data_IF_345056716281
#
_entry.id   IF_345056716281
#
_cell.length_a   1.000
_cell.length_b   1.000
_cell.length_c   1.000
_cell.angle_alpha   90.00
_cell.angle_beta   90.00
_cell.angle_gamma   90.00
#
_symmetry.space_group_name_H-M   'P 1'
#
loop_
_entity.id
_entity.type
_entity.pdbx_description
1 polymer ?
#
# COMPACT_ATOMS: atom_id res chain seq x y z
N UNK A 1 -4.91 48.09 3.40
CA UNK A 1 -5.45 47.92 1.92
C UNK A 1 -4.99 47.42 1.02
N UNK A 2 -3.76 47.87 0.45
CA UNK A 2 -2.84 47.81 -0.85
C UNK A 2 -1.92 46.56 -0.35
N UNK A 3 -1.65 46.68 0.94
CA UNK A 3 -0.61 45.95 1.62
C UNK A 3 -0.79 44.37 1.69
N UNK A 4 -2.20 44.54 2.60
CA UNK A 4 -2.93 42.91 3.01
C UNK A 4 -3.58 41.98 1.48
N UNK A 5 -3.78 42.98 0.44
CA UNK A 5 -4.02 42.27 -0.68
C UNK A 5 -2.90 41.52 -1.53
N UNK A 6 -1.81 42.47 -1.24
CA UNK A 6 -0.18 41.46 -1.85
C UNK A 6 0.09 39.88 -0.79
N UNK A 7 -0.07 40.36 0.31
CA UNK A 7 0.34 38.90 1.30
C UNK A 7 -0.96 37.81 1.15
N UNK A 8 -2.58 38.04 1.02
CA UNK A 8 -2.84 37.11 0.44
C UNK A 8 -3.02 36.57 -0.81
N UNK A 9 -2.39 37.33 -2.17
CA UNK A 9 -1.95 36.21 -3.36
C UNK A 9 -1.08 35.92 -3.38
N UNK A 10 0.22 36.47 -2.01
CA UNK A 10 1.22 35.70 -1.90
C UNK A 10 1.38 34.51 -1.48
N UNK A 11 0.03 34.48 -0.08
CA UNK A 11 -0.38 33.01 0.98
C UNK A 11 -1.13 31.89 -0.14
N UNK A 12 -2.02 32.63 -0.85
CA UNK A 12 -2.66 31.50 -1.76
C UNK A 12 -1.51 30.68 -3.04
N UNK A 13 -0.53 31.46 -3.16
CA UNK A 13 0.93 31.21 -4.08
C UNK A 13 1.00 30.13 -3.87
N UNK A 14 1.93 30.38 -2.81
CA UNK A 14 2.66 29.40 -1.59
C UNK A 14 1.98 27.93 -1.30
N UNK A 15 0.57 28.26 -0.69
CA UNK A 15 -0.13 26.90 -0.45
C UNK A 15 -0.76 26.48 -1.99
N UNK A 16 -0.70 26.87 -2.93
CA UNK A 16 -0.96 26.08 -4.11
C UNK A 16 0.19 25.41 -4.50
N UNK A 17 1.57 25.82 -4.59
CA UNK A 17 2.97 25.49 -4.84
C UNK A 17 3.28 23.90 -3.73
N UNK A 18 3.04 24.30 -2.55
CA UNK A 18 3.09 23.44 -1.17
C UNK A 18 2.29 21.94 -1.94
N UNK A 19 0.70 22.45 -2.32
CA UNK A 19 -0.36 21.44 -2.52
C UNK A 19 0.14 20.32 -3.81
N UNK A 20 0.93 21.50 -4.71
CA UNK A 20 1.37 20.98 -6.17
C UNK A 20 2.41 19.99 -5.73
N UNK A 21 3.38 20.16 -4.85
CA UNK A 21 4.86 19.77 -4.34
C UNK A 21 4.14 18.30 -3.76
N UNK A 22 3.12 18.63 -2.87
CA UNK A 22 2.51 17.21 -2.13
C UNK A 22 2.13 16.13 -2.83
N UNK A 23 1.23 16.47 -3.94
CA UNK A 23 0.64 15.66 -4.95
C UNK A 23 1.60 14.78 -5.66
N UNK A 24 2.77 15.69 -5.87
CA UNK A 24 3.74 14.95 -7.29
C UNK A 24 4.48 13.93 -6.07
N UNK A 25 4.73 14.76 -5.30
CA UNK A 25 5.87 13.79 -4.51
C UNK A 25 5.06 12.19 -3.87
N UNK A 26 3.72 12.84 -3.53
CA UNK A 26 2.69 10.98 -3.38
C UNK A 26 2.56 10.71 -4.78
N UNK A 27 2.36 11.44 -5.58
CA UNK A 27 1.89 10.49 -6.87
C UNK A 27 3.22 9.90 -7.23
N UNK A 28 4.46 10.47 -6.69
CA UNK A 28 5.86 9.21 -6.94
C UNK A 28 5.79 7.97 -6.16
N UNK A 29 5.92 8.30 -5.03
CA UNK A 29 5.52 7.47 -3.84
C UNK A 29 4.61 6.25 -4.63
N UNK A 30 3.73 6.87 -4.79
CA UNK A 30 2.23 5.81 -5.06
C UNK A 30 2.54 5.15 -6.60
N UNK A 31 3.55 5.34 -7.66
CA UNK A 31 3.98 5.08 -8.54
C UNK A 31 4.97 3.98 -8.40
N UNK A 32 6.17 4.03 -7.39
CA UNK A 32 7.13 3.25 -7.15
C UNK A 32 6.54 2.08 -6.43
N UNK A 33 5.39 2.27 -5.56
CA UNK A 33 4.26 1.45 -4.95
C UNK A 33 3.65 0.52 -5.45
N UNK A 34 3.33 0.95 -6.16
CA UNK A 34 2.32 0.21 -7.43
C UNK A 34 3.21 -0.71 -8.45
N UNK A 35 4.35 0.05 -9.02
CA UNK A 35 5.56 -0.84 -9.90
C UNK A 35 6.19 -2.19 -9.34
N UNK A 36 6.27 -1.84 -7.59
CA UNK A 36 6.71 -2.76 -6.83
C UNK A 36 5.66 -4.10 -6.56
N UNK A 37 4.43 -3.88 -6.41
CA UNK A 37 3.61 -4.63 -5.85
C UNK A 37 2.90 -5.55 -7.61
N UNK A 38 2.76 -4.72 -8.57
CA UNK A 38 2.49 -5.52 -9.66
C UNK A 38 3.56 -6.28 -10.07
N UNK A 39 4.68 -5.92 -10.07
CA UNK A 39 6.17 -6.82 -10.12
C UNK A 39 6.16 -7.85 -9.07
N UNK A 40 5.88 -7.88 -7.85
CA UNK A 40 6.14 -9.01 -7.31
C UNK A 40 4.89 -9.45 -7.32
N UNK A 41 3.84 -9.02 -7.29
CA UNK A 41 2.27 -10.49 -7.98
C UNK A 41 2.45 -10.84 -9.24
N UNK A 42 3.00 -10.22 -10.43
CA UNK A 42 3.29 -11.15 -11.36
C UNK A 42 3.96 -12.37 -11.57
N UNK A 43 5.18 -12.39 -10.66
CA UNK A 43 6.03 -13.32 -10.20
C UNK A 43 5.97 -14.48 -9.06
N UNK A 44 5.26 -13.87 -8.31
CA UNK A 44 4.75 -14.55 -6.86
C UNK A 44 4.52 -16.22 -7.22
N UNK A 45 3.68 -16.29 -7.91
CA UNK A 45 3.01 -18.19 -8.27
C UNK A 45 4.28 -18.82 -8.99
N UNK A 46 5.24 -18.35 -9.79
CA UNK A 46 6.79 -19.13 -10.18
C UNK A 46 7.12 -19.26 -8.92
N UNK A 47 7.34 -17.76 -7.81
CA UNK A 47 8.66 -18.14 -6.57
C UNK A 47 7.96 -19.07 -5.80
N UNK A 48 7.23 -19.40 -5.48
CA UNK A 48 5.91 -20.15 -4.58
C UNK A 48 6.62 -21.50 -5.36
N UNK A 49 6.27 -21.98 -6.23
CA UNK A 49 6.69 -23.10 -7.14
C UNK A 49 8.20 -23.46 -7.35
N UNK A 50 9.12 -22.25 -7.01
CA UNK A 50 11.05 -22.66 -7.05
C UNK A 50 11.01 -22.83 -5.68
N UNK A 51 10.21 -22.36 -4.48
CA UNK A 51 10.15 -22.90 -3.45
C UNK A 51 9.38 -24.41 -2.84
N UNK A 52 8.76 -25.22 -3.94
CA UNK A 52 8.39 -26.83 -3.97
C UNK A 52 7.31 -26.27 -3.47
N UNK A 53 6.69 -25.25 -3.61
CA UNK A 53 5.12 -25.36 -3.66
C UNK A 53 4.21 -25.79 -4.75
N UNK A 54 3.36 -26.63 -3.91
CA UNK A 54 2.56 -27.23 -5.30
C UNK A 54 1.41 -26.04 -5.51
N UNK A 55 1.08 -26.35 -6.82
CA UNK A 55 0.17 -25.42 -7.94
C UNK A 55 -1.56 -25.42 -6.71
N UNK A 56 -1.98 -26.47 -5.91
CA UNK A 56 -2.97 -26.77 -5.50
C UNK A 56 -2.66 -25.58 -4.31
N UNK A 57 -1.73 -25.59 -3.36
CA UNK A 57 -1.46 -24.67 -2.72
C UNK A 57 -1.20 -23.22 -2.59
N UNK A 58 -0.49 -23.20 -3.66
CA UNK A 58 -0.44 -21.82 -4.72
C UNK A 58 -1.95 -21.25 -4.53
N UNK A 59 -2.50 -21.52 -5.43
CA UNK A 59 -3.85 -21.00 -5.80
C UNK A 59 -4.80 -20.67 -4.25
N UNK A 60 -4.36 -21.84 -3.44
CA UNK A 60 -5.24 -21.42 -2.00
C UNK A 60 -4.67 -20.38 -1.36
N UNK A 61 -3.17 -20.75 -1.86
CA UNK A 61 -2.87 -18.79 -0.76
C UNK A 61 -3.44 -17.79 -1.74
N UNK A 62 -3.17 -17.55 -2.47
CA UNK A 62 -3.42 -16.80 -3.47
C UNK A 62 -5.25 -16.37 -3.22
N UNK A 63 -5.87 -17.04 -3.25
CA UNK A 63 -7.76 -17.08 -3.32
C UNK A 63 -7.76 -16.34 -1.75
N UNK A 64 -7.26 -17.10 -1.25
CA UNK A 64 -7.37 -16.77 0.30
C UNK A 64 -6.91 -15.71 1.13
N UNK A 65 -5.40 -14.85 0.31
CA UNK A 65 -5.03 -13.92 0.11
C UNK A 65 -6.00 -12.62 -0.03
N UNK A 66 -6.67 -12.54 -0.95
CA UNK A 66 -7.46 -12.06 -1.81
C UNK A 66 -8.96 -12.42 -0.70
N UNK A 67 -9.14 -13.01 -0.58
CA UNK A 67 -10.66 -13.22 0.84
C UNK A 67 -10.35 -12.57 1.94
N UNK A 68 -8.81 -12.58 2.70
CA UNK A 68 -8.86 -11.78 3.88
C UNK A 68 -8.53 -10.34 3.48
N UNK A 69 -7.55 -9.84 2.51
CA UNK A 69 -7.76 -8.52 2.10
C UNK A 69 -9.23 -8.05 1.75
N UNK A 70 -10.14 -8.35 1.31
CA UNK A 70 -11.40 -7.92 1.21
C UNK A 70 -11.82 -7.74 2.34
N UNK A 71 -12.08 -8.90 3.44
CA UNK A 71 -12.65 -9.03 4.90
C UNK A 71 -11.93 -8.22 5.43
N UNK A 72 -10.63 -8.11 5.61
CA UNK A 72 -9.61 -6.80 5.78
C UNK A 72 -10.27 -5.77 5.82
N UNK A 73 -10.37 -4.80 4.73
CA UNK A 73 -11.29 -3.70 4.07
C UNK A 73 -12.51 -3.53 4.55
N UNK A 74 -13.14 -4.26 4.69
CA UNK A 74 -14.60 -4.73 5.58
C UNK A 74 -14.51 -4.08 6.85
N UNK A 75 -13.63 -4.87 7.76
CA UNK A 75 -13.86 -4.30 9.43
C UNK A 75 -13.11 -3.09 9.34
N UNK A 76 -11.98 -2.78 8.49
CA UNK A 76 -10.88 -1.41 8.41
C UNK A 76 -11.94 -1.02 8.66
N UNK A 77 -13.16 -0.40 7.15
CA UNK A 77 -13.39 0.55 7.00
C UNK A 77 -14.72 0.68 8.30
N UNK A 78 -15.65 -0.51 8.39
CA UNK A 78 -16.22 -0.10 9.32
C UNK A 78 -15.84 0.47 10.84
N UNK A 79 -14.49 0.42 11.26
CA UNK A 79 -13.94 -0.01 12.55
C UNK A 79 -13.18 1.72 12.16
N UNK A 80 -12.49 2.41 10.83
CA UNK A 80 -12.57 3.53 10.94
C UNK A 80 -13.49 4.36 10.90
N UNK A 81 -14.28 3.99 10.42
CA UNK A 81 -15.86 5.32 10.31
C UNK A 81 -15.96 5.51 12.00
N UNK A 82 -16.20 4.25 12.59
CA UNK A 82 -16.28 4.43 14.13
C UNK A 82 -15.56 5.35 14.81
N UNK A 83 -14.43 5.21 14.76
CA UNK A 83 -12.99 5.91 15.10
C UNK A 83 -12.78 7.65 14.70
N UNK A 84 -13.36 7.22 13.39
CA UNK A 84 -13.24 8.82 12.94
C UNK A 84 -11.52 8.85 12.57
N UNK A 85 -10.73 8.12 12.57
CA UNK A 85 -8.94 8.10 12.95
C UNK A 85 -8.61 7.56 11.11
N UNK A 86 -9.19 8.42 10.22
CA UNK A 86 -9.11 7.93 8.66
C UNK A 86 -7.37 8.25 8.80
N UNK A 87 -6.91 9.05 9.26
CA UNK A 87 -5.27 8.32 8.79
C UNK A 87 -4.22 7.75 9.70
N UNK A 88 -4.62 7.14 10.38
CA UNK A 88 -4.29 5.94 11.20
C UNK A 88 -4.48 4.81 10.24
N UNK A 89 -5.81 4.84 10.18
CA UNK A 89 -5.87 3.28 9.10
C UNK A 89 -4.89 3.39 7.92
N UNK A 90 -5.08 4.43 7.38
CA UNK A 90 -4.52 4.68 6.02
C UNK A 90 -2.72 4.61 6.46
N UNK A 91 -2.16 4.86 7.14
CA UNK A 91 -0.91 5.15 7.31
C UNK A 91 -0.57 3.54 7.63
N UNK A 92 -1.04 2.67 8.71
CA UNK A 92 -0.95 1.97 8.80
C UNK A 92 -0.83 0.36 7.33
N UNK A 93 -1.88 0.55 6.88
CA UNK A 93 -1.96 -0.07 5.56
C UNK A 93 -1.18 -0.01 4.41
N UNK A 94 -0.44 1.12 4.24
CA UNK A 94 0.43 1.40 3.61
C UNK A 94 1.73 1.73 3.39
N UNK A 95 1.60 1.48 5.25
CA UNK A 95 3.36 0.62 5.59
C UNK A 95 3.45 -0.90 5.79
N UNK A 96 2.45 -0.97 5.60
CA UNK A 96 2.47 -2.60 5.78
C UNK A 96 2.40 -2.88 4.46
N UNK A 97 1.74 -2.76 3.47
CA UNK A 97 2.42 -2.69 2.09
C UNK A 97 3.42 -2.36 1.87
N UNK A 98 3.90 -1.55 1.98
CA UNK A 98 5.72 -0.85 1.65
C UNK A 98 6.65 -2.30 2.26
N UNK A 99 6.08 -2.21 3.47
CA UNK A 99 7.11 -3.36 4.16
C UNK A 99 7.29 -4.97 4.00
N UNK A 100 5.68 -5.47 3.36
CA UNK A 100 5.88 -6.84 2.74
C UNK A 100 6.58 -6.73 1.65
N UNK A 101 6.37 -6.21 0.69
CA UNK A 101 7.35 -6.38 -0.25
C UNK A 101 8.66 -6.47 -0.64
N UNK A 102 9.70 -5.60 0.28
CA UNK A 102 10.84 -5.60 0.49
C UNK A 102 11.04 -6.69 0.84
N UNK A 103 10.28 -7.58 2.12
CA UNK A 103 10.44 -8.17 3.53
C UNK A 103 10.27 -9.85 2.60
N UNK A 104 9.25 -9.47 1.20
CA UNK A 104 9.37 -11.04 0.23
C UNK A 104 10.46 -11.34 -0.42
N UNK A 105 11.74 -10.30 -0.82
CA UNK A 105 12.52 -10.76 -1.59
C UNK A 105 14.03 -11.24 -0.52
N UNK A 106 13.59 -11.38 0.81
CA UNK A 106 14.41 -11.78 1.97
C UNK A 106 13.72 -13.28 2.29
N UNK A 107 12.34 -13.66 2.05
CA UNK A 107 11.85 -14.94 2.25
C UNK A 107 12.76 -16.34 1.94
N UNK A 108 13.01 -16.79 2.65
CA UNK A 108 14.18 -17.99 2.54
C UNK A 108 13.21 -19.39 2.73
N UNK A 109 11.71 -19.27 2.71
CA UNK A 109 10.70 -20.50 3.22
C UNK A 109 9.49 -19.75 2.89
N UNK A 110 8.61 -20.78 2.13
CA UNK A 110 7.44 -20.74 1.40
C UNK A 110 6.60 -20.11 2.47
N UNK A 111 6.58 -20.91 4.35
CA UNK A 111 5.28 -20.22 4.74
C UNK A 111 5.77 -18.94 5.25
N UNK A 112 6.63 -18.39 4.66
CA UNK A 112 6.96 -16.68 5.03
C UNK A 112 6.67 -16.29 4.22
N UNK A 113 6.93 -16.42 2.97
CA UNK A 113 6.45 -16.20 1.81
C UNK A 113 5.30 -15.88 1.29
N UNK A 114 3.91 -16.63 1.82
CA UNK A 114 2.35 -16.78 1.96
C UNK A 114 2.26 -15.72 2.97
N UNK A 115 2.76 -15.97 4.08
CA UNK A 115 2.50 -15.09 5.10
C UNK A 115 2.39 -13.76 4.24
N UNK A 116 3.52 -13.05 4.35
CA UNK A 116 3.98 -12.12 3.35
C UNK A 116 2.65 -11.63 2.98
N UNK A 117 2.56 -12.11 1.51
CA UNK A 117 1.21 -12.16 0.64
C UNK A 117 0.18 -12.01 0.76
N UNK A 118 -0.08 -12.75 1.73
CA UNK A 118 -1.39 -12.33 2.66
C UNK A 118 -1.83 -11.29 3.04
N UNK A 119 -0.32 -10.55 3.69
CA UNK A 119 -0.38 -9.47 4.70
C UNK A 119 -0.03 -8.01 3.70
N UNK A 120 0.33 -7.95 2.37
CA UNK A 120 0.14 -6.90 1.57
C UNK A 120 -1.14 -6.52 0.87
N UNK A 121 -2.28 -7.61 1.49
CA UNK A 121 -3.25 -7.32 1.25
C UNK A 121 -4.43 -5.92 1.87
#
# INVERSE_FOLDING_TARGET
>A
MISEGKESLQEDSRIRKEAILFVVLFGVVSLFADMTYEGARSITGPFLGTLGVQAKTIGFIAGFGEFLGYALRLVSGMLSDRTKRYWLFTGLGYGLNLLAVPLLALAGAWEIAAFLIILER
#
